data_IF_460095064872
#
_entry.id   IF_460095064872
#
_cell.length_a   1.000
_cell.length_b   1.000
_cell.length_c   1.000
_cell.angle_alpha   90.00
_cell.angle_beta   90.00
_cell.angle_gamma   90.00
#
_symmetry.space_group_name_H-M   'P 1'
#
loop_
_entity.id
_entity.type
_entity.pdbx_description
1 polymer ?
#
# COMPACT_ATOMS: atom_id res chain seq x y z
N UNK A 1 29.89 -9.85 -29.12
CA UNK A 1 29.02 -8.87 -28.51
C UNK A 1 27.51 -8.98 -27.81
N UNK A 2 27.75 -10.13 -27.38
CA UNK A 2 25.87 -11.10 -27.34
C UNK A 2 26.30 -11.21 -25.59
N UNK A 3 27.46 -11.76 -24.58
CA UNK A 3 27.45 -11.94 -23.56
C UNK A 3 27.23 -10.59 -22.03
N UNK A 4 27.20 -9.54 -22.68
CA UNK A 4 27.65 -8.16 -21.91
C UNK A 4 26.07 -7.56 -21.96
N UNK A 5 25.19 -7.98 -22.97
CA UNK A 5 23.80 -7.78 -22.15
C UNK A 5 23.29 -8.36 -21.46
N UNK A 6 23.25 -9.85 -21.55
CA UNK A 6 22.95 -11.12 -20.41
C UNK A 6 23.22 -10.90 -19.17
N UNK A 7 24.52 -10.38 -18.94
CA UNK A 7 25.00 -10.34 -17.52
C UNK A 7 24.49 -9.06 -17.21
N UNK A 8 23.92 -7.53 -17.63
CA UNK A 8 23.59 -6.90 -17.29
C UNK A 8 21.75 -6.85 -17.13
N UNK A 9 21.21 -7.43 -18.18
CA UNK A 9 20.26 -8.25 -17.94
C UNK A 9 19.44 -8.95 -16.17
N UNK A 10 20.54 -9.48 -16.43
CA UNK A 10 20.01 -10.68 -15.05
C UNK A 10 20.72 -9.58 -13.84
N UNK A 11 21.90 -8.89 -14.43
CA UNK A 11 21.76 -7.92 -12.97
C UNK A 11 20.81 -7.07 -12.44
N UNK A 12 19.92 -6.47 -13.44
CA UNK A 12 19.15 -5.52 -13.02
C UNK A 12 18.05 -6.03 -12.77
N UNK A 13 17.79 -7.66 -12.76
CA UNK A 13 16.41 -8.06 -12.45
C UNK A 13 16.79 -8.49 -11.08
N UNK A 14 18.41 -9.04 -10.86
CA UNK A 14 18.31 -9.14 -8.66
C UNK A 14 18.31 -8.24 -8.11
N UNK A 15 18.63 -6.93 -8.76
CA UNK A 15 18.57 -5.47 -8.16
C UNK A 15 17.05 -5.42 -7.61
N UNK A 16 16.30 -5.32 -8.77
CA UNK A 16 15.11 -5.10 -8.74
C UNK A 16 14.39 -6.38 -7.48
N UNK A 17 14.17 -6.95 -7.63
CA UNK A 17 13.97 -8.37 -6.89
C UNK A 17 14.39 -8.46 -5.48
N UNK A 18 15.68 -7.72 -4.97
CA UNK A 18 16.38 -6.87 -4.05
C UNK A 18 15.69 -6.02 -3.34
N UNK A 19 15.18 -4.87 -4.34
CA UNK A 19 14.78 -3.64 -3.73
C UNK A 19 13.17 -3.87 -3.46
N UNK A 20 12.39 -4.86 -3.89
CA UNK A 20 11.08 -5.04 -3.81
C UNK A 20 11.45 -6.18 -2.02
N UNK A 21 11.73 -7.01 -2.13
CA UNK A 21 12.38 -8.01 -0.95
C UNK A 21 12.44 -6.96 0.23
N UNK A 22 13.33 -6.23 -0.08
CA UNK A 22 13.85 -5.02 1.27
C UNK A 22 12.89 -3.81 1.43
N UNK A 23 11.63 -3.76 0.92
CA UNK A 23 10.57 -2.73 0.50
C UNK A 23 9.69 -3.79 1.98
N UNK A 24 9.51 -5.28 1.35
CA UNK A 24 7.99 -5.95 1.15
C UNK A 24 8.83 -5.90 3.18
N UNK A 25 9.99 -5.99 3.37
CA UNK A 25 10.81 -6.65 5.07
C UNK A 25 10.59 -5.31 6.09
N UNK A 26 11.08 -3.61 5.19
CA UNK A 26 11.20 -2.65 5.87
C UNK A 26 9.99 -2.51 6.90
N UNK A 27 9.98 -2.19 7.65
CA UNK A 27 9.00 -2.19 9.33
C UNK A 27 8.45 -0.72 9.19
N UNK A 28 7.05 -0.32 9.33
CA UNK A 28 6.67 0.94 9.65
C UNK A 28 7.46 1.45 10.16
N UNK A 29 7.90 2.83 10.14
CA UNK A 29 9.02 3.88 10.78
C UNK A 29 7.80 4.80 11.16
N UNK A 30 8.12 5.56 12.16
CA UNK A 30 7.23 6.60 12.58
C UNK A 30 8.43 7.90 12.56
N UNK A 31 7.85 8.99 12.30
CA UNK A 31 8.50 10.02 13.01
C UNK A 31 8.84 11.26 13.58
N UNK A 32 9.26 12.12 13.94
CA UNK A 32 9.41 12.80 15.47
C UNK A 32 7.76 13.46 15.33
N UNK A 33 7.35 13.62 14.05
CA UNK A 33 6.00 14.33 14.36
C UNK A 33 4.89 13.04 14.23
N UNK A 34 5.21 12.05 14.73
CA UNK A 34 3.79 10.41 15.10
C UNK A 34 3.60 10.09 13.53
N UNK A 35 4.15 11.08 12.45
CA UNK A 35 3.89 10.48 10.47
C UNK A 35 4.26 9.01 10.37
N UNK A 36 3.25 7.92 10.30
CA UNK A 36 3.62 6.72 9.79
C UNK A 36 4.16 6.71 8.87
N UNK A 37 5.54 6.19 8.12
CA UNK A 37 5.40 5.87 6.93
C UNK A 37 5.18 4.18 6.58
N UNK A 38 4.76 3.98 5.56
CA UNK A 38 3.98 2.74 5.04
C UNK A 38 5.03 2.54 3.55
N UNK A 39 6.45 1.91 4.32
CA UNK A 39 6.99 1.23 2.74
C UNK A 39 6.11 0.20 1.89
N UNK A 40 5.72 0.82 0.86
CA UNK A 40 4.64 0.34 -0.37
C UNK A 40 5.87 -0.39 -1.47
N UNK A 41 5.77 -1.22 -2.07
CA UNK A 41 6.26 -1.62 -3.05
C UNK A 41 6.06 -1.00 -4.64
N UNK A 42 4.83 -0.56 -4.36
CA UNK A 42 3.91 -0.11 -5.46
C UNK A 42 2.50 0.55 -5.27
N UNK A 43 2.19 1.50 -6.08
CA UNK A 43 0.99 2.39 -5.82
C UNK A 43 0.20 2.88 -6.67
N UNK A 44 -1.05 2.68 -7.08
CA UNK A 44 -2.02 2.80 -8.18
C UNK A 44 -3.24 3.74 -8.23
N UNK A 45 -3.66 4.39 -9.00
CA UNK A 45 -5.10 4.52 -8.97
C UNK A 45 -6.08 3.92 -9.91
N UNK A 46 -7.10 3.34 -8.83
CA UNK A 46 -8.21 2.30 -9.79
C UNK A 46 -9.24 3.00 -9.44
N UNK A 47 -10.38 2.14 -10.35
CA UNK A 47 -11.24 2.68 -10.16
C UNK A 47 -12.24 2.10 -9.36
N UNK A 48 -12.76 3.16 -8.54
CA UNK A 48 -13.46 2.23 -7.43
C UNK A 48 -15.22 1.82 -7.78
N UNK A 49 -15.01 0.84 -6.60
CA UNK A 49 -15.99 -0.16 -7.02
C UNK A 49 -15.87 -1.39 -8.39
N UNK A 50 -14.59 -1.04 -8.97
CA UNK A 50 -14.13 -1.99 -10.37
C UNK A 50 -13.07 -2.66 -9.80
N UNK A 51 -12.53 -3.09 -8.58
CA UNK A 51 -10.70 -3.49 -8.39
C UNK A 51 -10.67 -4.78 -9.19
N UNK A 52 -9.36 -5.20 -9.88
CA UNK A 52 -8.32 -4.71 -9.49
C UNK A 52 -8.18 -3.52 -10.75
N UNK A 53 -9.21 -3.10 -11.51
CA UNK A 53 -9.02 -2.15 -13.23
C UNK A 53 -7.54 -0.83 -12.33
N UNK A 54 -6.75 -0.81 -12.57
CA UNK A 54 -6.16 0.54 -12.57
C UNK A 54 -5.81 1.25 -13.76
N UNK A 55 -5.66 2.71 -13.48
CA UNK A 55 -5.27 3.73 -14.42
C UNK A 55 -4.26 4.20 -14.03
N UNK A 56 -3.07 3.97 -13.62
CA UNK A 56 -2.22 4.39 -12.78
C UNK A 56 -1.52 3.49 -11.97
N UNK A 57 0.02 3.45 -12.48
CA UNK A 57 1.06 2.88 -11.67
C UNK A 57 2.31 3.59 -11.02
N UNK A 58 2.88 3.19 -9.83
CA UNK A 58 4.23 4.16 -9.15
C UNK A 58 4.83 3.44 -8.24
N UNK A 59 5.76 2.52 -9.14
CA UNK A 59 6.84 1.37 -8.28
C UNK A 59 8.18 1.96 -8.15
N UNK A 60 8.23 3.14 -8.69
CA UNK A 60 9.82 4.12 -8.65
C UNK A 60 10.02 4.74 -7.16
N UNK A 61 8.66 5.53 -6.61
CA UNK A 61 8.78 6.27 -5.81
C UNK A 61 7.46 6.31 -5.34
N UNK A 62 6.79 4.75 -4.87
CA UNK A 62 5.40 5.11 -4.48
C UNK A 62 5.26 5.90 -3.01
N UNK A 63 4.22 6.16 -2.63
CA UNK A 63 4.29 6.65 -0.86
C UNK A 63 2.76 6.50 -0.46
N UNK A 64 2.54 6.35 0.65
CA UNK A 64 1.93 6.47 1.86
C UNK A 64 2.17 6.61 3.29
N UNK A 65 2.06 7.88 3.70
CA UNK A 65 2.27 8.79 5.02
C UNK A 65 0.72 8.82 5.96
N UNK A 66 1.30 8.03 6.80
CA UNK A 66 -0.38 8.27 7.73
C UNK A 66 -0.14 9.44 9.00
N UNK A 67 -0.48 10.82 8.20
CA UNK A 67 -0.30 11.78 9.19
C UNK A 67 -1.58 11.55 10.45
N UNK A 68 -1.85 12.77 11.37
CA UNK A 68 -2.37 12.24 12.40
C UNK A 68 -3.98 12.49 12.11
N UNK A 69 -4.00 13.84 11.09
CA UNK A 69 -5.45 13.75 10.77
C UNK A 69 -5.70 13.76 9.12
N UNK A 70 -4.48 13.23 8.40
CA UNK A 70 -4.44 12.90 7.08
C UNK A 70 -3.86 11.71 6.66
N UNK A 71 -4.43 11.31 5.07
CA UNK A 71 -3.37 10.51 4.47
C UNK A 71 -2.66 11.28 3.42
N UNK A 72 -1.47 11.00 3.58
CA UNK A 72 -0.31 11.99 2.28
C UNK A 72 -0.32 10.48 1.64
N UNK A 73 -0.91 10.23 0.09
CA UNK A 73 -0.34 9.10 -1.51
C UNK A 73 0.33 9.82 -2.07
N UNK A 74 1.11 9.06 -2.91
CA UNK A 74 1.60 9.25 -4.78
C UNK A 74 1.80 8.29 -5.36
N UNK A 75 0.54 8.45 -6.63
CA UNK A 75 0.91 7.74 -7.85
C UNK A 75 1.81 8.53 -8.66
N UNK A 76 1.17 9.36 -9.25
CA UNK A 76 1.16 10.03 -10.19
C UNK A 76 2.51 11.46 -9.27
N UNK A 77 1.53 12.19 -8.82
CA UNK A 77 1.35 13.30 -8.27
C UNK A 77 1.06 13.06 -6.47
N UNK A 78 1.84 13.94 -5.66
CA UNK A 78 1.44 13.74 -4.29
C UNK A 78 0.08 14.35 -3.91
N UNK A 79 -0.54 13.70 -3.05
CA UNK A 79 -1.96 14.20 -3.06
C UNK A 79 -1.75 13.96 -1.24
N UNK A 80 -3.29 14.99 -0.19
CA UNK A 80 -3.33 14.88 0.94
C UNK A 80 -4.58 14.36 1.12
N UNK A 81 -5.15 13.44 1.79
CA UNK A 81 -6.64 13.44 2.10
C UNK A 81 -6.81 13.48 3.60
N UNK A 82 -7.92 14.25 3.62
CA UNK A 82 -8.57 14.05 5.46
C UNK A 82 -8.54 12.67 5.64
N UNK A 83 -8.70 12.19 6.65
CA UNK A 83 -9.44 10.64 7.06
C UNK A 83 -10.78 10.54 6.92
N UNK A 84 -11.49 11.73 7.28
CA UNK A 84 -12.90 12.36 6.96
C UNK A 84 -13.09 12.33 5.25
N UNK A 85 -12.58 12.56 4.74
CA UNK A 85 -12.93 12.19 3.17
C UNK A 85 -12.53 10.48 2.51
N UNK A 86 -12.23 9.73 3.09
CA UNK A 86 -12.08 8.43 3.04
C UNK A 86 -13.25 7.80 3.25
N UNK A 87 -13.90 6.98 2.39
CA UNK A 87 -15.46 6.30 2.59
C UNK A 87 -15.10 4.90 3.43
N UNK A 88 -13.74 4.49 3.40
CA UNK A 88 -13.87 3.26 3.50
C UNK A 88 -12.35 2.85 3.27
N UNK A 89 -11.76 2.03 3.73
CA UNK A 89 -10.16 1.46 3.61
C UNK A 89 -10.82 -0.55 3.18
N UNK A 90 -10.37 -0.67 2.00
CA UNK A 90 -10.49 -1.86 1.63
C UNK A 90 -9.04 -2.47 1.59
N UNK A 91 -9.23 -4.34 1.18
CA UNK A 91 -7.95 -4.62 0.90
C UNK A 91 -8.12 -5.66 -0.13
N UNK A 92 -7.45 -5.76 -0.82
CA UNK A 92 -7.23 -7.01 -2.33
C UNK A 92 -5.97 -7.93 -1.79
N UNK A 93 -6.54 -8.48 -1.94
CA UNK A 93 -5.43 -10.62 -1.55
C UNK A 93 -5.44 -10.95 -2.47
N UNK A 94 -3.83 -11.63 -3.33
CA UNK A 94 -3.98 -12.25 -3.99
C UNK A 94 -2.71 -12.75 -3.72
N UNK A 95 -2.25 -14.27 -4.12
CA UNK A 95 -0.50 -14.49 -4.17
C UNK A 95 0.23 -13.61 -3.88
N UNK A 96 0.53 -12.89 -4.85
CA UNK A 96 1.38 -11.74 -5.35
C UNK A 96 1.10 -10.61 -4.67
N UNK A 97 0.28 -10.07 -4.46
CA UNK A 97 -0.67 -8.89 -3.90
C UNK A 97 -1.19 -8.32 -2.99
N UNK A 98 -0.82 -8.04 -1.94
CA UNK A 98 -1.75 -7.61 -0.70
C UNK A 98 -1.59 -6.00 -0.69
N UNK A 99 -2.59 -5.55 -1.00
CA UNK A 99 -2.78 -4.15 -1.54
C UNK A 99 -3.73 -3.87 -0.22
N UNK A 100 -3.63 -2.19 0.28
CA UNK A 100 -4.39 -1.66 0.97
C UNK A 100 -5.06 -0.80 -0.02
N UNK A 101 -6.16 -0.41 -0.09
CA UNK A 101 -7.11 0.40 -1.08
C UNK A 101 -7.76 1.70 -0.16
N UNK A 102 -7.72 3.03 -0.32
CA UNK A 102 -8.27 4.01 0.27
C UNK A 102 -9.48 4.46 -0.88
N UNK A 103 -10.46 3.97 -0.29
CA UNK A 103 -11.92 4.82 -1.26
C UNK A 103 -12.21 6.07 -1.05
N UNK A 104 -12.57 7.08 -1.88
CA UNK A 104 -12.65 8.41 -1.33
C UNK A 104 -14.68 8.74 -1.82
N UNK A 105 -14.99 9.72 -0.51
CA UNK A 105 -16.25 9.85 -0.78
C UNK A 105 -16.83 10.99 -2.22
N UNK A 106 -15.52 11.53 -2.32
CA UNK A 106 -15.80 12.86 -3.39
C UNK A 106 -15.27 12.27 -4.68
N UNK A 107 -15.12 11.23 -4.78
CA UNK A 107 -14.05 10.64 -5.88
C UNK A 107 -14.36 9.03 -6.81
N UNK A 108 -14.60 9.38 -8.11
CA UNK A 108 -14.67 7.71 -8.43
C UNK A 108 -13.13 7.20 -9.06
N UNK A 109 -12.20 7.61 -8.26
CA UNK A 109 -10.76 6.71 -8.27
C UNK A 109 -10.64 6.60 -6.82
N UNK A 110 -10.02 5.60 -6.65
CA UNK A 110 -9.42 4.93 -5.31
C UNK A 110 -7.81 5.34 -5.40
N UNK A 111 -7.15 5.53 -4.66
CA UNK A 111 -6.26 4.64 -4.29
C UNK A 111 -5.54 3.45 -3.61
N UNK A 112 -4.64 2.92 -4.16
CA UNK A 112 -4.09 1.64 -3.81
C UNK A 112 -2.57 1.66 -3.43
N UNK A 113 -2.15 1.12 -2.68
CA UNK A 113 -0.55 0.64 -1.94
C UNK A 113 -0.01 -0.67 -1.62
N UNK A 114 0.81 -1.80 -2.77
CA UNK A 114 0.89 -3.06 -2.93
C UNK A 114 2.49 -2.72 -1.25
N UNK A 115 1.93 -3.78 -0.40
CA UNK A 115 2.85 -3.95 0.90
C UNK A 115 3.56 -5.18 0.64
N UNK A 116 2.79 -6.32 -0.04
CA UNK A 116 2.96 -7.54 -0.46
C UNK A 116 3.88 -8.47 0.95
N UNK A 117 2.78 -7.99 1.82
CA UNK A 117 3.31 -8.37 3.50
C UNK A 117 2.01 -8.24 3.75
N UNK A 118 1.33 -9.28 4.30
CA UNK A 118 0.06 -9.53 5.54
C UNK A 118 -0.05 -9.07 6.77
N UNK A 119 1.21 -9.13 7.37
CA UNK A 119 1.49 -8.68 8.81
C UNK A 119 1.68 -7.40 8.79
N UNK A 120 2.34 -6.56 8.18
CA UNK A 120 2.32 -5.08 7.74
C UNK A 120 1.05 -4.56 7.44
N UNK A 121 0.04 -5.42 6.34
CA UNK A 121 -1.23 -5.12 6.00
C UNK A 121 -2.09 -4.92 7.52
N UNK A 122 -2.02 -5.73 8.51
CA UNK A 122 -2.37 -5.57 9.38
C UNK A 122 -2.56 -4.90 10.40
N UNK A 123 -0.71 -4.56 10.77
CA UNK A 123 -0.41 -3.52 10.97
C UNK A 123 -1.03 -2.31 10.89
N UNK A 124 -1.23 -1.33 9.63
CA UNK A 124 -1.65 -0.38 9.09
C UNK A 124 -3.02 -0.12 9.01
N UNK A 125 -3.75 -1.35 9.30
CA UNK A 125 -5.63 -1.43 9.53
C UNK A 125 -5.44 -1.35 10.94
N UNK A 126 -4.48 -1.84 11.71
CA UNK A 126 -4.97 -1.40 13.12
C UNK A 126 -4.68 0.18 13.03
N UNK A 127 -3.68 0.96 12.51
CA UNK A 127 -3.84 2.52 13.03
C UNK A 127 -5.07 3.39 12.13
N UNK A 128 -5.10 2.67 10.93
CA UNK A 128 -6.62 3.45 9.89
C UNK A 128 -7.59 2.66 10.92
N UNK A 129 -7.88 2.05 11.45
CA UNK A 129 -9.23 1.51 12.11
C UNK A 129 -9.48 2.31 12.96
N UNK A 130 -8.32 3.39 13.91
CA UNK A 130 -8.72 4.35 14.51
C UNK A 130 -8.91 5.74 14.19
N UNK A 131 -8.62 5.81 13.09
CA UNK A 131 -9.11 6.98 12.06
C UNK A 131 -9.87 7.04 10.66
N UNK A 132 -10.60 5.90 10.33
CA UNK A 132 -11.48 5.88 9.48
C UNK A 132 -12.08 4.19 9.26
N UNK A 133 -13.44 4.16 8.74
CA UNK A 133 -13.99 2.80 8.39
C UNK A 133 -13.05 1.93 7.76
N UNK A 134 -13.26 0.66 8.01
CA UNK A 134 -12.82 -0.36 7.61
C UNK A 134 -13.81 -0.81 6.53
N UNK A 135 -14.32 -1.35 5.41
CA UNK A 135 -14.78 -2.24 4.73
C UNK A 135 -14.87 -3.43 5.53
N UNK A 136 -15.73 -4.53 5.05
CA UNK A 136 -16.08 -5.85 5.77
C UNK A 136 -15.01 -6.43 5.98
N UNK A 137 -14.17 -6.54 4.45
CA UNK A 137 -13.34 -7.88 4.18
C UNK A 137 -12.02 -7.29 4.74
N UNK A 138 -12.07 -5.98 4.82
CA UNK A 138 -10.71 -5.66 5.48
C UNK A 138 -10.76 -5.61 7.37
N UNK A 139 -11.86 -5.51 8.20
CA UNK A 139 -12.17 -5.73 9.74
C UNK A 139 -12.06 -7.63 9.69
N UNK A 140 -12.61 -8.64 9.18
CA UNK A 140 -12.56 -9.90 8.91
C UNK A 140 -11.19 -10.34 8.58
N UNK A 141 -10.40 -9.66 7.87
CA UNK A 141 -8.86 -9.95 7.72
C UNK A 141 -7.73 -9.35 8.85
N UNK A 142 -8.53 -7.99 9.15
CA UNK A 142 -7.59 -7.95 10.40
C UNK A 142 -7.80 -8.77 12.20
N UNK A 143 -9.30 -8.81 12.10
CA UNK A 143 -10.10 -10.31 13.10
C UNK A 143 -9.34 -11.61 13.14
N UNK A 144 -9.56 -12.27 11.70
CA UNK A 144 -8.76 -13.39 11.84
C UNK A 144 -6.62 -13.20 12.20
N UNK A 145 -6.16 -12.42 11.84
CA UNK A 145 -4.84 -12.27 11.92
C UNK A 145 -4.51 -12.11 13.32
N UNK A 146 -5.75 -11.27 13.72
CA UNK A 146 -5.18 -11.03 15.63
C UNK A 146 -5.20 -12.42 16.25
N UNK A 147 -6.45 -13.21 15.85
CA UNK A 147 -6.84 -14.42 16.60
C UNK A 147 -5.58 -15.14 16.36
N UNK A 148 -4.84 -15.34 15.35
CA UNK A 148 -3.40 -16.17 14.90
C UNK A 148 -2.42 -15.60 15.43
N UNK A 149 -2.25 -14.58 16.33
CA UNK A 149 -1.40 -14.47 17.10
C UNK A 149 -1.32 -14.25 18.42
N UNK A 150 -3.00 -14.48 19.20
CA UNK A 150 -3.32 -14.72 20.54
C UNK A 150 -2.97 -16.35 20.66
#
# INVERSE_FOLDING_TARGET
MFFVTLGIGIFMTVRMIRKIRNKQNEPLSQDAGKTVNVPLIASFTLIKGLYPLSLSNNSISPRLLLHESYAEYKVLFSRKRPYSDIEQVHILLAPATTNIILEFKDSRKSFAGNLNNRQKLAEVLRILKQKCRLSPKAQEFLEETDKNLS
#
